data_IF_547182487547
#
_entry.id   IF_547182487547
#
_cell.length_a   1.000
_cell.length_b   1.000
_cell.length_c   1.000
_cell.angle_alpha   90.00
_cell.angle_beta   90.00
_cell.angle_gamma   90.00
#
_symmetry.space_group_name_H-M   'P 1'
#
loop_
_entity.id
_entity.type
_entity.pdbx_description
1 polymer ?
#
# COMPACT_ATOMS: atom_id res chain seq x y z
N UNK A 1 -7.48 10.59 13.28
CA UNK A 1 -8.67 10.26 12.79
C UNK A 1 -7.96 10.30 11.04
N UNK A 2 -7.78 9.12 10.63
CA UNK A 2 -7.55 9.39 8.91
C UNK A 2 -9.09 9.39 8.80
N UNK A 3 -9.33 10.32 7.61
CA UNK A 3 -10.76 10.74 7.26
C UNK A 3 -10.53 10.67 5.78
N UNK A 4 -10.90 9.44 5.36
CA UNK A 4 -11.83 9.86 3.93
C UNK A 4 -13.11 10.12 4.04
N UNK A 5 -13.52 10.77 4.21
CA UNK A 5 -15.08 11.61 3.67
C UNK A 5 -16.06 10.88 3.05
N UNK A 6 -14.65 10.01 1.75
CA UNK A 6 -15.59 9.96 0.55
C UNK A 6 -16.88 8.28 0.71
N UNK A 7 -16.74 7.45 1.72
CA UNK A 7 -17.08 6.84 2.07
C UNK A 7 -17.55 6.15 3.55
N UNK A 8 -17.86 7.61 4.10
CA UNK A 8 -18.52 8.07 5.51
C UNK A 8 -19.57 7.52 5.20
N UNK A 9 -20.74 7.96 4.11
CA UNK A 9 -21.99 6.93 4.31
C UNK A 9 -22.38 6.01 4.03
N UNK A 10 -21.20 4.90 4.08
CA UNK A 10 -21.43 3.27 4.09
C UNK A 10 -21.00 2.83 5.35
N UNK A 11 -21.88 2.00 6.07
CA UNK A 11 -21.23 1.46 6.80
C UNK A 11 -20.26 -0.49 6.21
N UNK A 12 -19.40 -0.48 6.67
CA UNK A 12 -18.71 -1.42 6.07
C UNK A 12 -18.68 -2.71 6.70
N UNK A 13 -19.27 -2.52 7.72
CA UNK A 13 -20.03 -3.99 8.61
C UNK A 13 -21.20 -4.55 7.72
N UNK A 14 -21.73 -3.55 6.92
CA UNK A 14 -23.28 -3.99 6.37
C UNK A 14 -22.41 -4.70 4.49
N UNK A 15 -23.04 -5.88 4.16
CA UNK A 15 -22.64 -6.31 3.04
C UNK A 15 -23.00 -5.44 1.94
N UNK A 16 -24.41 -5.36 1.78
CA UNK A 16 -24.74 -4.59 0.49
C UNK A 16 -24.19 -3.12 0.41
N UNK A 17 -23.52 -2.42 1.39
CA UNK A 17 -22.90 -1.29 1.21
C UNK A 17 -21.52 -1.51 1.08
N UNK A 18 -21.09 -2.79 1.35
CA UNK A 18 -19.26 -3.17 0.94
C UNK A 18 -19.53 -3.50 -0.64
N UNK A 19 -20.77 -3.98 -1.17
CA UNK A 19 -20.65 -4.46 -2.28
C UNK A 19 -20.93 -3.49 -3.21
N UNK A 20 -21.75 -2.16 -2.78
CA UNK A 20 -21.97 -0.52 -3.38
C UNK A 20 -20.32 -0.34 -3.31
N UNK A 21 -19.89 -0.09 -2.45
CA UNK A 21 -18.30 0.73 -2.31
C UNK A 21 -17.56 -0.04 -3.42
N UNK A 22 -17.36 -1.57 -3.66
CA UNK A 22 -16.91 -2.34 -4.60
C UNK A 22 -17.10 -1.98 -6.12
N UNK A 23 -18.14 -1.76 -6.40
CA UNK A 23 -18.69 -1.55 -7.29
C UNK A 23 -18.23 0.10 -7.60
N UNK A 24 -18.74 1.11 -6.81
CA UNK A 24 -18.21 2.61 -7.03
C UNK A 24 -16.82 2.58 -7.35
N UNK A 25 -15.53 1.75 -6.73
CA UNK A 25 -13.55 1.94 -6.75
C UNK A 25 -13.69 0.92 -8.31
N UNK A 26 -14.12 -0.06 -8.47
CA UNK A 26 -14.89 -0.69 -9.81
C UNK A 26 -14.69 0.13 -11.15
N UNK A 27 -15.91 0.60 -10.79
CA UNK A 27 -16.31 1.93 -11.77
C UNK A 27 -14.65 2.98 -12.07
N UNK A 28 -14.85 3.61 -10.74
CA UNK A 28 -13.70 5.00 -11.10
C UNK A 28 -12.41 4.50 -10.94
N UNK A 29 -12.24 3.74 -10.67
CA UNK A 29 -10.20 2.57 -11.22
C UNK A 29 -10.75 2.34 -12.92
N UNK A 30 -11.97 1.73 -12.87
CA UNK A 30 -12.02 1.87 -14.92
C UNK A 30 -11.78 3.09 -15.62
N UNK A 31 -12.75 3.87 -14.99
CA UNK A 31 -12.97 5.37 -16.03
C UNK A 31 -11.19 5.79 -16.09
N UNK A 32 -10.25 5.68 -14.38
CA UNK A 32 -8.83 6.22 -14.81
C UNK A 32 -8.14 5.49 -15.49
N UNK A 33 -8.14 4.47 -15.74
CA UNK A 33 -7.44 3.59 -17.17
C UNK A 33 -8.47 3.75 -18.55
N UNK A 34 -9.49 4.03 -18.23
CA UNK A 34 -9.55 4.72 -19.78
C UNK A 34 -9.42 5.68 -20.42
N UNK A 35 -9.07 7.11 -19.49
CA UNK A 35 -8.61 8.08 -19.24
C UNK A 35 -7.47 8.37 -19.42
N UNK A 36 -6.27 6.96 -18.74
CA UNK A 36 -4.82 7.33 -19.28
C UNK A 36 -4.78 6.70 -20.90
N UNK A 37 -5.69 5.79 -21.27
CA UNK A 37 -5.17 4.92 -22.33
C UNK A 37 -5.91 6.28 -23.52
N UNK A 38 -6.92 6.86 -23.29
CA UNK A 38 -6.83 8.39 -24.42
C UNK A 38 -5.71 8.59 -24.30
N UNK A 39 -4.78 9.25 -23.71
CA UNK A 39 -3.50 9.84 -23.66
C UNK A 39 -2.59 9.11 -23.86
N UNK A 40 -2.25 7.98 -24.10
CA UNK A 40 -1.52 7.07 -24.83
C UNK A 40 -0.69 6.16 -23.66
N UNK A 41 -1.42 6.09 -22.60
CA UNK A 41 -0.72 6.09 -21.29
C UNK A 41 -1.22 4.67 -20.60
N UNK A 42 -0.66 4.07 -20.18
CA UNK A 42 -1.29 2.60 -18.59
C UNK A 42 -1.87 3.22 -17.78
N UNK A 43 -2.69 3.04 -16.69
CA UNK A 43 -2.64 3.28 -15.55
C UNK A 43 -1.70 2.61 -14.52
N UNK A 44 -2.02 1.44 -14.74
CA UNK A 44 -1.33 0.47 -14.46
C UNK A 44 -0.79 -0.70 -15.20
N UNK A 45 0.67 -1.10 -15.43
CA UNK A 45 1.04 -2.11 -16.09
C UNK A 45 1.00 -3.35 -16.09
N UNK A 46 0.90 -4.19 -16.78
CA UNK A 46 0.83 -6.04 -16.56
C UNK A 46 1.91 -6.40 -15.15
N UNK A 47 3.05 -6.37 -15.60
CA UNK A 47 3.68 -6.36 -14.42
C UNK A 47 3.70 -5.99 -13.07
N UNK A 48 3.13 -4.56 -12.45
CA UNK A 48 2.83 -4.04 -11.89
C UNK A 48 1.43 -4.73 -11.20
N UNK A 49 0.49 -4.89 -12.20
CA UNK A 49 -0.67 -5.65 -11.64
C UNK A 49 -0.70 -6.97 -11.38
N UNK A 50 0.81 -7.75 -11.89
CA UNK A 50 1.09 -9.77 -11.23
C UNK A 50 1.57 -9.13 -10.01
N UNK A 51 2.40 -8.42 -9.32
CA UNK A 51 3.31 -8.57 -8.51
C UNK A 51 1.74 -7.94 -7.30
N UNK A 52 1.50 -7.28 -7.70
CA UNK A 52 0.03 -6.57 -6.69
C UNK A 52 -0.22 -8.05 -6.41
N UNK A 53 -0.76 -8.43 -7.69
CA UNK A 53 -1.77 -9.95 -7.06
C UNK A 53 -0.84 -11.02 -6.18
N UNK A 54 0.26 -11.16 -6.36
CA UNK A 54 1.77 -11.67 -5.29
C UNK A 54 1.23 -11.65 -4.06
N UNK A 55 1.22 -10.04 -3.53
CA UNK A 55 1.03 -9.46 -2.69
C UNK A 55 -0.01 -9.61 -2.14
N UNK A 56 -1.62 -9.54 -2.79
CA UNK A 56 -2.62 -10.09 -2.36
C UNK A 56 -2.47 -11.53 -1.73
N UNK A 57 -2.13 -12.57 -2.68
CA UNK A 57 -2.41 -14.08 -2.52
C UNK A 57 -1.20 -14.17 -1.12
N UNK A 58 -0.32 -13.58 -0.78
CA UNK A 58 0.42 -13.63 0.73
C UNK A 58 -0.24 -12.72 1.68
N UNK A 59 -1.40 -11.66 1.35
CA UNK A 59 -2.40 -11.72 2.38
C UNK A 59 -3.47 -12.72 2.49
N UNK A 60 -3.82 -13.37 1.56
CA UNK A 60 -4.69 -14.61 1.10
C UNK A 60 -4.52 -15.20 2.26
N UNK A 61 -2.94 -15.80 2.56
CA UNK A 61 -2.29 -16.96 3.24
C UNK A 61 -2.36 -16.37 4.68
N UNK A 62 -2.58 -15.64 4.97
CA UNK A 62 -2.77 -14.98 6.45
C UNK A 62 -1.36 -14.00 6.66
N UNK A 63 -0.71 -13.53 5.83
CA UNK A 63 0.60 -12.80 5.55
C UNK A 63 -0.06 -11.41 6.36
N UNK A 64 0.19 -10.95 7.15
CA UNK A 64 -0.27 -9.45 7.70
C UNK A 64 1.29 -8.26 7.14
N UNK A 65 2.49 -8.72 7.25
CA UNK A 65 3.37 -7.96 6.87
C UNK A 65 4.22 -8.29 5.37
N UNK A 66 4.04 -7.36 4.20
CA UNK A 66 4.86 -7.51 3.08
C UNK A 66 5.98 -6.61 2.54
N UNK A 67 7.00 -6.90 2.69
CA UNK A 67 7.80 -6.45 1.82
C UNK A 67 8.10 -6.48 0.26
N UNK A 68 7.88 -5.14 -0.39
CA UNK A 68 7.95 -4.97 -1.78
C UNK A 68 9.30 -4.47 -2.59
N UNK A 69 9.98 -5.37 -2.46
CA UNK A 69 11.45 -4.74 -3.06
C UNK A 69 11.42 -4.63 -4.75
N UNK A 70 11.88 -3.15 -5.17
CA UNK A 70 11.82 -3.09 -6.67
C UNK A 70 13.21 -1.76 -6.51
N UNK A 71 13.46 -1.59 -7.78
CA UNK A 71 14.77 -0.84 -7.73
C UNK A 71 14.05 1.16 -7.92
N UNK A 72 14.61 1.50 -7.80
CA UNK A 72 13.75 2.91 -8.04
C UNK A 72 13.34 3.50 -9.59
N UNK A 73 12.94 4.07 -9.83
CA UNK A 73 11.83 4.18 -10.93
C UNK A 73 11.79 2.85 -11.15
N UNK A 74 11.67 1.53 -10.91
CA UNK A 74 10.77 0.35 -11.43
C UNK A 74 9.09 0.98 -11.55
N UNK A 75 8.59 0.93 -10.96
CA UNK A 75 7.29 2.06 -11.05
C UNK A 75 6.46 1.16 -9.73
N UNK A 76 6.98 1.27 -8.75
CA UNK A 76 6.63 0.66 -7.18
C UNK A 76 5.13 1.36 -7.11
N UNK A 77 4.49 2.41 -7.12
CA UNK A 77 3.50 3.49 -7.41
C UNK A 77 2.21 2.80 -7.70
N UNK A 78 2.32 2.24 -8.85
CA UNK A 78 1.43 1.31 -9.83
C UNK A 78 1.00 -0.23 -9.35
N UNK A 79 1.88 -0.86 -8.41
CA UNK A 79 1.89 -1.76 -7.50
C UNK A 79 1.04 -1.39 -6.60
N UNK A 80 1.11 -0.43 -6.27
CA UNK A 80 0.71 0.53 -4.93
C UNK A 80 -0.53 0.35 -5.70
N UNK A 81 -0.80 1.07 -6.11
CA UNK A 81 -2.69 1.66 -6.83
C UNK A 81 -3.09 -0.06 -7.08
N UNK A 82 -2.27 -0.49 -7.77
CA UNK A 82 -3.27 -1.88 -8.40
C UNK A 82 -3.20 -2.56 -7.00
N UNK A 83 -2.94 -2.68 -5.70
CA UNK A 83 -3.60 -3.58 -4.45
C UNK A 83 -4.39 -2.96 -4.08
N UNK A 84 -3.96 -1.85 -3.85
CA UNK A 84 -5.11 -1.10 -2.73
C UNK A 84 -6.67 -1.41 -3.83
N UNK A 85 -6.58 -1.03 -4.93
CA UNK A 85 -7.80 -2.08 -5.78
C UNK A 85 -7.92 -3.50 -5.53
N UNK A 86 -7.24 -4.08 -5.53
CA UNK A 86 -7.68 -5.31 -5.21
C UNK A 86 -8.31 -6.02 -4.32
N UNK A 87 -7.30 -4.98 -3.01
CA UNK A 87 -8.30 -5.31 -1.26
C UNK A 87 -8.94 -4.76 -1.28
N UNK A 88 -9.44 -3.81 -1.88
CA UNK A 88 -10.64 -3.14 -1.18
C UNK A 88 -12.20 -3.91 -2.33
N UNK A 89 -11.87 -4.21 -3.23
CA UNK A 89 -12.68 -5.59 -3.89
C UNK A 89 -12.92 -6.70 -4.23
N UNK A 90 -11.54 -6.95 -2.75
CA UNK A 90 -11.52 -8.40 -2.60
C UNK A 90 -13.14 -9.12 -1.79
N UNK A 91 -13.22 -10.44 -2.04
CA UNK A 91 -13.79 -10.81 -0.93
C UNK A 91 -13.46 -11.87 0.18
N UNK A 92 -11.95 -11.96 0.03
CA UNK A 92 -11.09 -12.46 0.38
C UNK A 92 -10.30 -11.66 1.67
N UNK A 93 -10.00 -10.81 1.37
CA UNK A 93 -8.93 -9.70 1.84
C UNK A 93 -9.48 -8.40 1.76
N UNK A 94 -11.05 -8.55 2.68
CA UNK A 94 -11.31 -6.97 2.13
C UNK A 94 -10.67 -5.87 3.21
N UNK A 95 -10.38 -4.61 2.16
CA UNK A 95 -9.82 -3.69 3.27
C UNK A 95 -10.65 -2.39 3.35
N UNK A 96 -11.48 -1.67 4.65
CA UNK A 96 -11.85 -0.70 4.14
C UNK A 96 -11.59 0.53 3.62
N UNK A 97 -12.12 0.98 2.48
CA UNK A 97 -11.32 2.30 1.95
C UNK A 97 -10.88 3.51 2.98
N UNK A 98 -11.51 3.96 3.85
CA UNK A 98 -11.67 4.79 4.43
C UNK A 98 -10.44 4.27 5.72
N UNK A 99 -9.57 2.88 5.67
CA UNK A 99 -8.79 2.82 6.95
C UNK A 99 -7.64 2.43 5.89
N UNK A 100 -7.27 3.11 4.71
CA UNK A 100 -6.26 3.22 4.01
C UNK A 100 -5.14 4.30 4.28
N UNK A 101 -3.77 3.91 4.72
CA UNK A 101 -2.73 4.78 4.69
C UNK A 101 -1.61 4.44 4.01
N UNK A 102 -1.45 5.67 3.26
CA UNK A 102 -0.30 5.16 2.71
C UNK A 102 1.08 6.95 2.73
N UNK A 103 1.96 5.86 3.22
CA UNK A 103 2.87 6.95 4.21
C UNK A 103 4.28 7.14 3.52
N UNK A 104 5.04 8.09 2.96
CA UNK A 104 6.34 7.91 2.64
C UNK A 104 7.53 8.17 3.34
N UNK A 105 8.78 7.65 3.48
CA UNK A 105 9.20 8.11 4.79
C UNK A 105 10.11 8.79 3.88
N UNK A 106 9.79 10.07 2.95
CA UNK A 106 10.40 11.43 2.47
C UNK A 106 9.46 12.77 3.43
N UNK A 107 9.80 13.41 3.58
CA UNK A 107 9.33 15.08 3.93
C UNK A 107 8.41 15.78 2.53
N UNK A 108 8.41 15.38 1.74
CA UNK A 108 8.62 15.81 0.72
C UNK A 108 7.03 16.05 -0.10
N UNK A 109 6.61 17.18 0.07
CA UNK A 109 5.16 17.53 -0.59
C UNK A 109 4.81 17.55 -2.29
N UNK A 110 5.73 17.56 -3.05
CA UNK A 110 5.89 16.95 -4.38
C UNK A 110 5.69 15.31 -4.24
N UNK A 111 6.10 14.95 -3.87
CA UNK A 111 6.25 13.27 -3.62
C UNK A 111 4.47 13.11 -3.57
N UNK A 112 3.71 13.88 -2.45
CA UNK A 112 2.90 13.71 -1.98
C UNK A 112 1.66 13.68 -2.83
N UNK A 113 1.98 15.02 -3.47
CA UNK A 113 0.98 15.86 -5.00
C UNK A 113 1.05 14.96 -5.89
N UNK A 114 2.00 14.51 -6.48
CA UNK A 114 2.53 13.29 -7.47
C UNK A 114 1.37 12.10 -7.44
N UNK A 115 1.49 11.35 -5.99
CA UNK A 115 1.10 10.10 -5.94
C UNK A 115 -0.75 10.44 -5.61
N UNK A 116 -0.82 11.66 -5.33
CA UNK A 116 -2.27 12.22 -5.34
C UNK A 116 -3.13 12.18 -6.56
N UNK A 117 -1.97 12.89 -7.50
CA UNK A 117 -2.66 13.18 -8.78
C UNK A 117 -2.78 11.61 -9.87
N UNK A 118 -2.21 10.52 -8.92
CA UNK A 118 -2.25 9.32 -9.81
C UNK A 118 -3.29 8.65 -9.48
N UNK A 119 -4.03 8.54 -8.05
CA UNK A 119 -4.97 7.73 -7.63
C UNK A 119 -6.14 8.42 -7.90
N UNK A 120 -7.17 7.23 -7.59
CA UNK A 120 -8.73 8.34 -7.77
C UNK A 120 -8.88 9.36 -6.80
N UNK A 121 -9.54 9.73 -7.37
CA UNK A 121 -10.08 11.27 -6.11
C UNK A 121 -10.47 11.04 -4.99
N UNK A 122 -11.32 9.56 -4.49
CA UNK A 122 -11.82 9.51 -3.27
C UNK A 122 -11.33 9.00 -2.48
N UNK A 123 -9.89 8.43 -2.95
CA UNK A 123 -8.41 7.86 -2.09
C UNK A 123 -7.60 8.30 -2.02
N UNK A 124 -7.55 9.91 -2.39
CA UNK A 124 -6.32 10.81 -2.26
C UNK A 124 -6.28 11.59 -1.05
N UNK A 125 -6.98 11.40 0.28
CA UNK A 125 -6.95 11.91 1.45
C UNK A 125 -6.46 10.56 2.29
N UNK A 126 -6.12 9.52 1.42
CA UNK A 126 -5.48 8.51 2.43
C UNK A 126 -3.79 8.90 2.15
N UNK A 127 -3.36 9.64 1.58
CA UNK A 127 -2.12 9.61 1.11
C UNK A 127 -1.63 10.57 1.91
N UNK A 128 -0.20 10.67 2.56
CA UNK A 128 0.59 11.27 4.08
C UNK A 128 1.67 11.60 3.33
N UNK A 129 2.22 12.58 3.84
CA UNK A 129 3.91 12.61 4.34
C UNK A 129 4.18 12.75 5.53
N UNK A 130 5.71 12.20 5.67
CA UNK A 130 6.56 11.97 7.19
C UNK A 130 5.95 12.42 8.49
N UNK A 131 5.64 14.30 8.06
CA UNK A 131 5.30 14.48 9.40
C UNK A 131 4.12 14.52 10.05
N UNK A 132 3.04 14.25 8.70
CA UNK A 132 1.66 14.02 8.70
C UNK A 132 1.04 12.93 9.62
N UNK A 133 2.11 11.85 9.86
CA UNK A 133 1.84 10.69 10.94
C UNK A 133 2.40 10.42 11.90
N UNK A 134 3.02 11.40 12.57
CA UNK A 134 3.78 11.09 14.28
C UNK A 134 2.85 11.65 15.35
N UNK A 135 1.94 12.09 15.10
CA UNK A 135 1.02 12.59 16.22
C UNK A 135 -0.62 11.58 15.72
N UNK A 136 -0.36 10.63 14.62
CA UNK A 136 -1.47 9.40 14.40
C UNK A 136 -1.95 8.71 14.94
N UNK A 137 -2.82 8.61 15.76
CA UNK A 137 -3.73 7.57 16.63
C UNK A 137 -4.46 6.75 16.16
N UNK A 138 -4.98 5.73 16.03
CA UNK A 138 -5.67 4.92 15.73
C UNK A 138 -6.41 4.42 16.72
N UNK A 139 -7.68 4.63 16.39
CA UNK A 139 -9.07 4.10 17.27
C UNK A 139 -9.59 2.79 17.67
N UNK A 140 -10.59 2.43 18.28
CA UNK A 140 -10.95 1.11 17.61
C UNK A 140 -11.18 0.49 16.66
N UNK A 141 -11.85 1.57 16.03
CA UNK A 141 -12.72 1.59 14.81
C UNK A 141 -12.05 1.24 13.66
N UNK A 142 -10.32 1.30 13.46
CA UNK A 142 -9.10 1.22 12.86
C UNK A 142 -8.83 -0.17 12.57
N UNK A 143 -9.62 -0.84 11.65
CA UNK A 143 -9.82 -2.07 11.57
C UNK A 143 -9.46 -2.51 9.69
N UNK A 144 -9.92 -4.00 9.34
CA UNK A 144 -9.51 -4.16 8.17
C UNK A 144 -8.66 -3.07 7.09
N UNK A 145 -7.64 -2.77 7.58
CA UNK A 145 -6.85 -1.63 6.88
C UNK A 145 -5.82 -1.76 6.65
N UNK A 146 -5.24 -1.11 5.68
CA UNK A 146 -3.90 -1.39 4.81
C UNK A 146 -2.74 -0.08 5.34
N UNK A 147 -1.99 -0.33 5.67
CA UNK A 147 -0.86 0.63 6.07
C UNK A 147 0.33 0.24 4.95
N UNK A 148 0.64 1.39 3.70
CA UNK A 148 1.89 1.42 3.19
C UNK A 148 2.74 2.24 3.44
N UNK A 149 3.95 2.00 3.53
CA UNK A 149 5.15 2.95 3.87
C UNK A 149 6.08 2.43 2.36
N UNK A 150 5.79 3.65 1.69
CA UNK A 150 6.86 3.37 0.44
C UNK A 150 7.94 4.49 1.13
N UNK A 151 9.30 3.89 0.40
CA UNK A 151 10.49 4.33 0.27
C UNK A 151 10.97 3.73 2.14
N UNK A 152 10.54 2.60 2.29
CA UNK A 152 10.99 2.38 4.03
C UNK A 152 12.06 2.26 4.69
N UNK A 153 13.27 2.31 3.99
CA UNK A 153 14.55 2.37 4.57
C UNK A 153 14.88 3.76 4.73
N UNK A 154 13.86 4.96 4.57
CA UNK A 154 14.37 6.43 5.36
C UNK A 154 13.61 6.50 6.27
N UNK A 155 12.62 5.59 6.78
CA UNK A 155 11.82 5.34 7.63
C UNK A 155 12.49 5.08 9.25
N UNK A 156 13.21 3.58 8.89
CA UNK A 156 13.63 2.87 9.96
C UNK A 156 15.09 3.84 10.91
N UNK A 157 14.87 4.83 10.86
CA UNK A 157 15.90 5.53 11.86
C UNK A 157 14.94 5.73 13.03
N UNK A 158 15.49 5.19 14.48
CA UNK A 158 14.40 5.46 15.30
C UNK A 158 13.96 6.35 16.04
N UNK A 159 14.45 7.96 15.51
CA UNK A 159 13.93 8.87 16.03
C UNK A 159 12.70 9.46 14.77
N UNK A 160 12.80 8.52 13.48
CA UNK A 160 11.85 8.96 12.38
C UNK A 160 10.23 8.63 13.37
N UNK A 161 9.80 9.94 12.41
CA UNK A 161 8.21 9.86 13.03
C UNK A 161 7.34 8.82 12.32
N UNK A 162 7.91 7.88 11.63
CA UNK A 162 6.92 6.26 11.35
C UNK A 162 7.36 5.13 12.24
N UNK A 163 8.16 5.36 12.79
CA UNK A 163 8.75 4.73 13.62
C UNK A 163 8.01 4.64 15.15
N UNK A 164 8.01 6.06 15.25
CA UNK A 164 6.97 6.52 16.69
C UNK A 164 5.99 6.30 16.36
N UNK A 165 4.97 6.32 15.52
CA UNK A 165 3.93 6.14 15.06
C UNK A 165 3.16 4.38 15.02
N UNK A 166 4.20 3.74 14.66
CA UNK A 166 4.32 2.10 14.65
C UNK A 166 4.08 1.98 16.24
N UNK A 167 5.31 2.12 17.01
CA UNK A 167 5.31 2.38 18.45
C UNK A 167 3.84 2.37 19.18
N UNK A 168 3.63 3.39 18.81
CA UNK A 168 2.34 4.40 19.39
C UNK A 168 1.23 3.25 19.04
N UNK A 169 1.07 2.41 17.79
CA UNK A 169 -0.70 2.36 17.71
C UNK A 169 -0.11 1.04 17.93
N UNK A 170 1.12 -0.06 18.22
CA UNK A 170 0.99 -1.46 18.78
C UNK A 170 1.60 -2.21 17.10
N UNK A 171 1.55 -1.49 16.07
CA UNK A 171 1.93 -1.95 14.66
C UNK A 171 3.41 -3.39 14.29
N UNK A 172 3.66 -2.93 15.54
CA UNK A 172 4.92 -4.28 15.65
C UNK A 172 4.50 -5.46 16.32
N UNK A 173 3.02 -5.44 17.10
CA UNK A 173 2.58 -6.39 17.47
C UNK A 173 1.46 -7.27 16.82
N UNK A 174 2.24 -8.66 15.91
CA UNK A 174 1.53 -9.52 14.85
C UNK A 174 -0.10 -9.83 15.62
N UNK A 175 0.12 -9.67 16.72
CA UNK A 175 -1.33 -10.40 17.35
C UNK A 175 -2.51 -9.38 17.34
N UNK A 176 -1.92 -7.82 17.77
CA UNK A 176 -2.63 -6.54 17.12
C UNK A 176 -2.93 -6.31 15.89
N UNK A 177 -2.25 -6.52 15.43
CA UNK A 177 -2.33 -6.54 13.18
C UNK A 177 -3.29 -7.69 13.26
N UNK A 178 -3.32 -8.75 13.46
CA UNK A 178 -4.10 -9.81 13.10
C UNK A 178 -5.62 -9.58 13.62
N UNK A 179 -5.77 -9.75 15.02
CA UNK A 179 -7.20 -9.07 15.34
C UNK A 179 -7.91 -7.96 14.92
N UNK A 180 -7.22 -6.97 14.51
CA UNK A 180 -7.52 -5.91 13.63
C UNK A 180 -7.77 -6.07 11.96
N UNK A 181 -7.66 -7.73 11.71
CA UNK A 181 -6.88 -7.63 10.30
C UNK A 181 -6.37 -6.35 9.63
N UNK A 182 -5.45 -5.75 10.39
CA UNK A 182 -4.29 -4.49 9.62
C UNK A 182 -3.07 -5.42 8.98
N UNK A 183 -3.22 -4.87 7.57
CA UNK A 183 -2.05 -5.60 6.45
C UNK A 183 -1.02 -4.44 6.52
N UNK A 184 -0.10 -4.38 6.12
CA UNK A 184 1.44 -3.83 6.14
C UNK A 184 1.72 -3.97 5.50
N UNK A 185 2.52 -3.36 4.30
CA UNK A 185 3.10 -3.17 3.03
C UNK A 185 3.84 -2.08 3.18
N UNK A 186 5.26 -2.98 3.39
CA UNK A 186 6.56 -1.69 3.17
C UNK A 186 7.30 -1.95 1.62
N UNK A 187 8.00 -0.53 1.19
CA UNK A 187 8.39 -0.67 -0.21
C UNK A 187 9.61 -0.15 0.07
N UNK A 188 10.50 -0.92 -0.72
CA UNK A 188 11.81 -0.51 -0.78
C UNK A 188 13.08 -0.80 -2.14
N UNK A 189 13.89 0.11 -2.93
CA UNK A 189 14.63 -0.26 -3.56
C UNK A 189 15.72 -1.66 -2.94
N UNK A 190 16.30 -1.97 -1.79
CA UNK A 190 17.07 -2.66 -1.06
C UNK A 190 16.30 -3.70 -0.22
N UNK A 191 16.48 -4.98 -0.06
CA UNK A 191 16.12 -5.48 0.82
C UNK A 191 16.32 -5.46 2.48
N UNK A 192 17.58 -5.00 2.55
CA UNK A 192 18.28 -4.10 3.80
C UNK A 192 17.52 -2.60 4.25
N UNK A 193 17.44 -2.53 5.82
CA UNK A 193 16.87 -0.92 6.18
C UNK A 193 15.54 -0.99 5.93
N UNK A 194 14.82 -2.38 6.37
CA UNK A 194 13.50 -2.29 6.25
C UNK A 194 12.83 -1.65 7.41
N UNK A 195 12.01 -1.14 7.72
CA UNK A 195 11.54 -0.35 8.84
C UNK A 195 11.02 -1.78 9.71
N UNK A 196 10.61 -2.59 9.31
CA UNK A 196 10.19 -3.65 9.90
C UNK A 196 11.29 -5.16 9.34
N UNK A 197 11.83 -5.54 9.70
CA UNK A 197 12.97 -6.70 9.18
C UNK A 197 11.72 -7.93 9.19
N UNK A 198 11.39 -8.68 8.66
CA UNK A 198 10.78 -9.77 8.46
C UNK A 198 12.01 -11.23 9.79
N UNK A 199 13.15 -10.96 9.48
CA UNK A 199 14.45 -11.86 9.77
C UNK A 199 13.68 -11.69 11.31
N UNK A 200 13.18 -10.67 12.32
CA UNK A 200 13.63 -10.60 13.10
C UNK A 200 11.78 -11.20 13.85
N UNK A 201 11.21 -11.74 12.92
CA UNK A 201 10.13 -12.30 13.94
C UNK A 201 10.07 -13.87 13.89
N UNK A 202 9.49 -14.26 14.90
CA UNK A 202 10.26 -16.23 15.24
C UNK A 202 9.61 -16.59 13.86
N UNK A 203 10.02 -17.17 13.20
CA UNK A 203 9.58 -18.63 11.79
C UNK A 203 8.37 -19.27 12.40
N UNK A 204 8.22 -19.55 13.77
CA UNK A 204 6.95 -19.90 13.82
C UNK A 204 5.52 -19.35 14.04
N UNK A 205 5.49 -18.07 13.17
CA UNK A 205 4.50 -17.15 13.27
C UNK A 205 4.34 -17.00 11.53
N UNK A 206 4.75 -16.77 10.58
CA UNK A 206 4.71 -16.88 9.08
C UNK A 206 4.18 -15.55 8.44
N UNK A 207 3.93 -14.74 9.41
CA UNK A 207 3.34 -13.28 9.22
C UNK A 207 3.68 -12.29 8.33
N UNK A 208 4.92 -13.07 7.94
CA UNK A 208 6.08 -11.60 7.03
C UNK A 208 5.90 -12.63 6.32
N UNK A 209 6.13 -11.60 4.71
CA UNK A 209 6.65 -12.54 3.54
C UNK A 209 7.82 -11.11 3.02
N UNK A 210 8.61 -11.46 2.00
CA UNK A 210 9.60 -10.70 0.88
C UNK A 210 9.26 -11.04 -0.70
N UNK A 211 8.12 -9.66 -1.09
CA UNK A 211 8.16 -10.14 -2.54
C UNK A 211 8.91 -9.03 -3.40
N UNK A 212 9.85 -9.88 -4.27
CA UNK A 212 10.63 -9.23 -5.24
C UNK A 212 10.68 -9.57 -6.21
N UNK A 213 10.83 -8.55 -7.21
CA UNK A 213 10.96 -8.35 -8.68
C UNK A 213 11.87 -9.36 -8.92
N UNK A 214 11.38 -10.07 -10.17
CA UNK A 214 12.37 -10.80 -10.85
C UNK A 214 13.12 -9.68 -12.05
N UNK A 215 14.32 -9.49 -11.48
CA UNK A 215 15.70 -8.84 -12.50
C UNK A 215 15.48 -8.97 -13.83
N UNK A 216 15.54 -10.25 -14.00
CA UNK A 216 15.35 -11.06 -15.25
C UNK A 216 14.20 -10.45 -16.05
N UNK A 217 12.99 -10.18 -15.28
CA UNK A 217 11.78 -9.00 -15.70
C UNK A 217 12.15 -7.64 -17.03
N UNK A 218 12.59 -7.85 -18.41
CA UNK A 218 12.71 -6.93 -19.22
C UNK A 218 11.70 -5.60 -18.36
N UNK A 219 10.55 -5.22 -18.04
CA UNK A 219 9.85 -4.34 -17.63
C UNK A 219 10.99 -3.35 -16.73
N UNK A 220 11.35 -2.51 -16.85
CA UNK A 220 12.52 -1.58 -16.58
C UNK A 220 13.37 -1.94 -15.98
N UNK A 221 14.13 -2.79 -16.66
CA UNK A 221 15.49 -3.27 -16.17
C UNK A 221 16.42 -2.19 -16.78
N UNK A 222 17.40 -2.13 -16.13
CA UNK A 222 18.72 -1.51 -16.68
C UNK A 222 18.68 -1.31 -18.33
N UNK A 223 18.26 -2.45 -18.78
CA UNK A 223 18.02 -2.91 -19.82
C UNK A 223 17.66 -1.59 -20.81
N UNK A 224 16.07 -1.88 -20.14
CA UNK A 224 15.23 -0.43 -20.73
C UNK A 224 15.79 1.09 -20.93
N UNK A 225 16.68 1.32 -19.89
CA UNK A 225 17.64 2.73 -19.84
C UNK A 225 18.85 3.15 -21.10
N UNK A 226 19.32 1.56 -20.92
CA UNK A 226 20.53 1.77 -21.71
C UNK A 226 20.43 1.38 -23.57
N UNK A 227 18.92 0.68 -23.28
CA UNK A 227 18.68 0.65 -24.82
C UNK A 227 18.11 2.00 -25.84
N UNK A 228 17.73 3.32 -25.35
CA UNK A 228 17.30 4.30 -25.33
C UNK A 228 18.86 5.07 -25.84
N UNK A 229 19.36 4.47 -27.24
CA UNK A 229 20.03 5.28 -28.18
C UNK A 229 19.16 6.25 -29.46
#
# INVERSE_FOLDING_TARGET
MLMNDAFDDFDMSVKSDRQEVKELLNLKFNQRCKKMKRKGKKYIYPEQKKYSLDILDAFKKGIHLTTFVAPVQWGKTGVILSLIHECCTSDEVFINPNNILLVTGMSDNEWKSQTQSRMIRELRSSVHHLHGVLNMKFDDDFRDALIIIDECQIANQEDQSIRKMFIRNKLFDIGFLKERNIRIIQTSATPDNVLVDAREYPSEQHYCSIVNIDFNDPYRSYKFFTDID
#
